data_IF_621511138803
#
_entry.id   IF_621511138803
#
_cell.length_a   1.000
_cell.length_b   1.000
_cell.length_c   1.000
_cell.angle_alpha   90.00
_cell.angle_beta   90.00
_cell.angle_gamma   90.00
#
_symmetry.space_group_name_H-M   'P 1'
#
loop_
_entity.id
_entity.type
_entity.pdbx_description
1 polymer ?
#
# COMPACT_ATOMS: atom_id res chain seq x y z
N UNK A 1 25.58 -0.66 -4.05
CA UNK A 1 24.79 0.53 -4.74
C UNK A 1 24.87 0.22 -5.90
N UNK A 2 24.29 -0.42 -7.31
CA UNK A 2 24.67 -0.98 -8.19
C UNK A 2 23.81 0.07 -9.28
N UNK A 3 23.17 0.55 -9.25
CA UNK A 3 22.27 1.86 -10.17
C UNK A 3 22.36 2.76 -9.81
N UNK A 4 23.54 3.63 -9.08
CA UNK A 4 23.95 4.72 -9.23
C UNK A 4 25.19 4.87 -9.96
N UNK A 5 25.63 3.59 -10.06
CA UNK A 5 26.92 3.30 -11.28
C UNK A 5 26.40 3.26 -12.56
N UNK A 6 25.55 3.07 -12.69
CA UNK A 6 24.85 3.07 -13.68
C UNK A 6 23.74 4.40 -14.45
N UNK A 7 24.15 5.31 -13.60
CA UNK A 7 23.60 6.59 -13.56
C UNK A 7 21.87 6.36 -13.64
N UNK A 8 21.38 5.14 -13.16
CA UNK A 8 19.85 5.02 -13.01
C UNK A 8 19.57 5.70 -11.32
N UNK A 9 18.65 6.56 -11.62
CA UNK A 9 17.44 7.04 -10.04
C UNK A 9 16.72 6.02 -9.59
N UNK A 10 16.80 5.82 -8.27
CA UNK A 10 15.69 4.79 -7.87
C UNK A 10 14.42 5.77 -8.08
N UNK A 11 13.06 4.76 -8.47
CA UNK A 11 12.00 5.43 -8.05
C UNK A 11 11.85 5.81 -6.93
N UNK A 12 10.76 7.22 -6.76
CA UNK A 12 10.32 7.88 -5.59
C UNK A 12 9.39 6.49 -5.04
N UNK A 13 9.30 6.80 -3.86
CA UNK A 13 8.36 6.31 -3.31
C UNK A 13 6.40 6.06 -4.04
N UNK A 14 6.06 5.26 -3.84
CA UNK A 14 5.07 4.95 -4.74
C UNK A 14 3.67 5.23 -4.75
N UNK A 15 2.99 6.12 -5.29
CA UNK A 15 1.79 6.89 -5.24
C UNK A 15 0.88 6.63 -3.77
N UNK A 16 0.42 6.85 -3.18
CA UNK A 16 -1.03 5.80 -2.47
C UNK A 16 -1.85 5.19 -2.98
N UNK A 17 -2.52 5.69 -3.73
CA UNK A 17 -3.27 5.00 -4.78
C UNK A 17 -2.71 4.01 -4.84
N UNK A 18 -1.24 3.31 -5.63
CA UNK A 18 -0.51 2.35 -6.29
C UNK A 18 0.32 1.58 -4.72
N UNK A 19 0.30 1.93 -3.83
CA UNK A 19 0.45 1.26 -2.66
C UNK A 19 -0.38 0.73 -1.82
N UNK A 20 -1.69 1.70 -1.87
CA UNK A 20 -2.83 1.13 -1.57
C UNK A 20 -3.71 -0.34 -2.15
N UNK A 21 -3.48 -0.22 -3.49
CA UNK A 21 -3.96 -1.24 -4.46
C UNK A 21 -2.59 -3.17 -4.67
N UNK A 22 -1.66 -2.16 -4.56
CA UNK A 22 -0.25 -3.33 -3.77
C UNK A 22 -0.54 -4.16 -2.74
N UNK A 23 -0.81 -3.33 -1.66
CA UNK A 23 -0.82 -3.90 0.05
C UNK A 23 -2.17 -4.81 -0.06
N UNK A 24 -3.28 -4.41 -0.52
CA UNK A 24 -4.83 -5.18 -0.55
C UNK A 24 -4.28 -6.72 -1.27
N UNK A 25 -3.55 -6.56 -2.23
CA UNK A 25 -3.68 -7.67 -3.33
C UNK A 25 -2.58 -8.30 -2.82
N UNK A 26 -1.53 -7.95 -2.09
CA UNK A 26 -0.90 -9.13 -1.52
C UNK A 26 -1.31 -9.63 -0.48
N UNK A 27 -2.00 -8.79 0.49
CA UNK A 27 -2.32 -9.48 2.19
C UNK A 27 -3.68 -10.23 1.68
N UNK A 28 -4.53 -9.65 0.84
CA UNK A 28 -5.62 -10.37 0.77
C UNK A 28 -6.14 -10.83 -0.49
N UNK A 29 -5.41 -10.98 -1.42
CA UNK A 29 -5.65 -11.55 -2.88
C UNK A 29 -6.86 -10.61 -3.40
N UNK A 30 -7.30 -9.74 -2.52
CA UNK A 30 -8.73 -8.94 -3.16
C UNK A 30 -8.12 -7.74 -3.57
N UNK A 31 -8.73 -6.76 -4.80
CA UNK A 31 -8.54 -5.60 -5.21
C UNK A 31 -9.27 -4.55 -3.92
N UNK A 32 -8.94 -3.33 -3.50
CA UNK A 32 -9.28 -2.47 -2.41
C UNK A 32 -10.85 -2.08 -3.40
N UNK A 33 -11.84 -1.60 -2.73
CA UNK A 33 -12.88 -0.85 -2.86
C UNK A 33 -12.75 0.81 -3.12
N UNK A 34 -13.16 1.18 -4.34
CA UNK A 34 -12.69 2.62 -4.71
C UNK A 34 -12.65 3.84 -3.30
N UNK A 35 -14.09 3.86 -2.85
CA UNK A 35 -14.03 4.86 -1.28
C UNK A 35 -13.08 4.45 -0.49
N UNK A 36 -12.63 3.27 -0.39
CA UNK A 36 -11.82 3.05 0.59
C UNK A 36 -10.40 3.44 -0.02
N UNK A 37 -10.03 3.44 -1.33
CA UNK A 37 -9.02 4.03 -2.13
C UNK A 37 -8.51 5.77 -1.71
N UNK A 38 -9.91 6.23 -1.93
CA UNK A 38 -10.70 7.40 -1.87
C UNK A 38 -9.63 8.11 -0.37
N UNK A 39 -10.62 7.35 0.82
CA UNK A 39 -10.27 7.48 2.02
C UNK A 39 -8.79 7.27 2.52
N UNK A 40 -8.15 6.48 1.82
CA UNK A 40 -6.54 6.24 2.63
C UNK A 40 -5.53 7.12 1.57
N UNK A 41 -6.22 7.64 0.69
CA UNK A 41 -5.78 8.31 -0.29
C UNK A 41 -5.45 10.16 0.78
N UNK A 42 -6.76 9.98 1.65
CA UNK A 42 -6.55 11.55 2.40
C UNK A 42 -6.22 11.79 3.29
N UNK A 43 -5.91 10.10 4.36
CA UNK A 43 -5.86 10.08 4.92
C UNK A 43 -3.81 9.46 4.82
N UNK A 44 -3.58 9.20 3.84
CA UNK A 44 -1.70 9.07 3.69
C UNK A 44 -1.60 10.54 3.67
N UNK A 45 -2.44 11.47 2.64
CA UNK A 45 -1.82 12.75 2.50
C UNK A 45 -1.59 13.63 4.13
N UNK A 46 -2.45 13.32 5.14
CA UNK A 46 -2.18 13.84 6.49
C UNK A 46 -1.43 12.95 7.05
N UNK A 47 -1.07 11.88 7.51
CA UNK A 47 -0.34 11.27 8.13
C UNK A 47 0.27 10.26 7.39
N UNK A 48 1.36 9.96 6.54
CA UNK A 48 1.55 8.83 5.60
C UNK A 48 2.24 7.47 6.23
N UNK A 49 2.71 7.68 7.36
CA UNK A 49 3.06 6.60 8.23
C UNK A 49 1.98 5.91 9.07
N UNK A 50 1.07 6.38 9.09
CA UNK A 50 0.17 6.34 10.27
C UNK A 50 -1.04 5.64 9.51
N UNK A 51 -1.06 6.38 8.34
CA UNK A 51 -2.05 5.33 7.77
C UNK A 51 -1.57 4.15 7.13
N UNK A 52 -0.82 4.15 6.46
CA UNK A 52 -0.32 2.97 6.21
C UNK A 52 0.19 1.91 6.69
N UNK A 53 0.21 2.36 8.59
CA UNK A 53 0.55 1.23 9.65
C UNK A 53 -1.14 0.89 9.74
N UNK A 54 -2.02 1.60 10.19
CA UNK A 54 -3.10 1.35 9.85
C UNK A 54 -4.06 0.56 8.97
N UNK A 55 -3.59 0.91 7.91
CA UNK A 55 -4.23 -0.02 6.87
C UNK A 55 -3.33 -1.38 6.64
N UNK A 56 -2.36 -1.49 7.38
CA UNK A 56 -1.51 -3.11 7.00
C UNK A 56 -2.24 -3.79 8.16
N UNK A 57 -2.23 -2.62 9.48
CA UNK A 57 -3.42 -3.70 10.75
C UNK A 57 -4.72 -3.84 10.53
N UNK A 58 -5.40 -2.84 9.34
CA UNK A 58 -6.73 -3.30 8.95
C UNK A 58 -7.09 -4.82 8.07
N UNK A 59 -5.72 -4.64 7.43
CA UNK A 59 -5.84 -5.68 6.26
C UNK A 59 -5.23 -7.15 6.90
N UNK A 60 -4.39 -7.07 7.96
CA UNK A 60 -3.82 -7.98 8.65
C UNK A 60 -5.47 -8.70 9.61
N UNK A 61 -5.59 -8.12 10.06
CA UNK A 61 -7.06 -8.30 10.89
C UNK A 61 -8.96 -8.88 9.91
N UNK A 62 -8.33 -8.47 8.97
CA UNK A 62 -9.75 -9.11 7.85
C UNK A 62 -9.64 -10.98 7.81
N UNK A 63 -10.59 -11.31 7.88
CA UNK A 63 -11.19 -12.66 6.79
C UNK A 63 -10.51 -12.77 6.19
N UNK A 64 -10.06 -12.08 4.91
CA UNK A 64 -9.77 -12.24 3.50
C UNK A 64 -8.52 -12.67 3.86
N UNK A 65 -7.53 -11.99 4.87
CA UNK A 65 -6.04 -12.97 4.71
C UNK A 65 -5.81 -13.72 5.43
N UNK A 66 -4.75 -14.16 4.22
CA UNK A 66 -4.26 -15.93 4.92
C UNK A 66 -5.38 -17.01 4.02
N UNK A 67 -6.56 -16.20 3.15
CA UNK A 67 -7.29 -17.43 2.41
C UNK A 67 -6.66 -17.84 1.45
N UNK A 68 -5.73 -17.59 0.83
CA UNK A 68 -4.33 -18.04 -0.18
C UNK A 68 -3.08 -18.80 0.34
N UNK A 69 -3.24 -19.13 1.35
CA UNK A 69 -1.63 -19.12 1.84
C UNK A 69 -1.51 -20.60 2.59
#
# INVERSE_FOLDING_TARGET
AELAEKGLTANGPAEPRSLMRRVSTVLTGLLPEPRRVARFVADYAADPDGAYKGLVDELLSSPHFGERW
#
